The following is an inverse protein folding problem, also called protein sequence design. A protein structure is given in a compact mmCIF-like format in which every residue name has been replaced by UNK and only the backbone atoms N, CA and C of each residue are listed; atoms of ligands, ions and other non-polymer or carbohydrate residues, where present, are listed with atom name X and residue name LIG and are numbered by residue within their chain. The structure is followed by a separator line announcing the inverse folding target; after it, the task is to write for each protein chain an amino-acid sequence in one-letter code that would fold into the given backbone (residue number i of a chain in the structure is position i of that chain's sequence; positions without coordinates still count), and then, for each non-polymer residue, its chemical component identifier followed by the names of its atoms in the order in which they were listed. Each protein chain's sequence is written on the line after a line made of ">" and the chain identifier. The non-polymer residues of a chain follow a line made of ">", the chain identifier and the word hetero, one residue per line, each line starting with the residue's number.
data_IF_230848298165
#
_entry.id   IF_230848298165
#
_cell.length_a   1.000
_cell.length_b   1.000
_cell.length_c   1.000
_cell.angle_alpha   90.00
_cell.angle_beta   90.00
_cell.angle_gamma   90.00
#
_symmetry.space_group_name_H-M   'P 1'
#
loop_
_entity.id
_entity.type
_entity.pdbx_description
1 polymer ?
#
# COMPACT_ATOMS: atom_id res chain seq x y z
N UNK A 1 0.86 -23.62 -20.00
CA UNK A 1 1.34 -22.43 -19.31
C UNK A 1 -0.48 -21.62 -19.43
N UNK A 2 -1.64 -22.06 -18.29
CA UNK A 2 -3.03 -21.54 -18.49
C UNK A 2 -2.34 -20.05 -18.41
N UNK A 3 -2.61 -18.85 -19.58
CA UNK A 3 -2.23 -17.73 -19.73
C UNK A 3 -2.91 -17.20 -18.24
N UNK A 4 -2.07 -16.55 -17.35
CA UNK A 4 -2.41 -15.46 -16.30
C UNK A 4 -3.39 -14.76 -16.81
N UNK A 5 -3.36 -13.96 -17.68
CA UNK A 5 -4.28 -12.84 -18.63
C UNK A 5 -5.76 -13.51 -18.99
N UNK A 6 -5.92 -15.07 -19.12
CA UNK A 6 -7.08 -15.36 -19.86
C UNK A 6 -8.36 -15.26 -18.61
N UNK A 7 -8.29 -15.15 -17.30
CA UNK A 7 -8.66 -14.79 -16.49
C UNK A 7 -9.34 -13.71 -16.60
N UNK A 8 -8.87 -13.00 -17.06
CA UNK A 8 -9.61 -11.13 -17.65
C UNK A 8 -10.67 -11.46 -18.73
N UNK A 9 -10.51 -12.07 -19.34
CA UNK A 9 -11.23 -12.07 -20.56
C UNK A 9 -12.46 -11.55 -20.29
N UNK A 10 -13.24 -10.89 -21.18
CA UNK A 10 -14.96 -11.01 -21.42
C UNK A 10 -15.25 -9.88 -20.07
N UNK A 11 -14.18 -9.23 -19.35
CA UNK A 11 -14.29 -7.86 -17.88
C UNK A 11 -15.38 -6.87 -19.61
N UNK A 12 -16.19 -5.87 -18.60
CA UNK A 12 -16.70 -4.96 -19.28
C UNK A 12 -15.62 -3.89 -19.84
N UNK A 13 -16.57 -2.77 -20.80
CA UNK A 13 -15.30 -1.74 -21.87
C UNK A 13 -14.78 -0.95 -20.37
N UNK A 14 -16.17 -0.57 -19.31
CA UNK A 14 -15.34 0.13 -18.44
C UNK A 14 -14.41 -0.55 -17.74
N UNK A 15 -14.58 -1.79 -17.04
CA UNK A 15 -13.39 -2.08 -16.18
C UNK A 15 -11.66 -2.07 -16.66
N UNK A 16 -11.90 -2.38 -18.40
CA UNK A 16 -10.83 -2.12 -18.84
C UNK A 16 -10.44 -0.43 -18.83
N UNK A 17 -11.33 0.36 -19.25
CA UNK A 17 -11.04 2.20 -18.98
C UNK A 17 -10.61 2.28 -17.86
N UNK A 18 -11.03 1.48 -16.90
CA UNK A 18 -10.74 1.79 -15.26
C UNK A 18 -9.52 1.43 -15.12
N UNK A 19 -9.29 -0.01 -15.91
CA UNK A 19 -7.05 0.12 -15.70
C UNK A 19 -6.49 0.52 -16.28
N UNK A 20 -6.59 1.17 -17.63
CA UNK A 20 -5.32 2.10 -17.94
C UNK A 20 -5.48 3.27 -17.24
N UNK A 21 -6.71 4.04 -16.60
CA UNK A 21 -6.84 4.89 -16.03
C UNK A 21 -5.83 4.88 -14.74
N UNK A 22 -6.21 3.62 -14.44
CA UNK A 22 -4.95 3.13 -13.20
C UNK A 22 -3.84 3.33 -13.89
N UNK A 23 -3.22 2.37 -14.52
CA UNK A 23 -2.03 2.47 -15.27
C UNK A 23 -1.43 3.91 -15.19
N UNK A 24 -1.89 4.44 -16.25
CA UNK A 24 -1.95 6.23 -16.45
C UNK A 24 -1.33 6.88 -15.33
N UNK A 25 -2.32 6.98 -14.70
CA UNK A 25 -2.43 7.62 -12.66
C UNK A 25 -0.95 7.17 -12.24
N UNK A 26 -0.92 6.44 -12.36
CA UNK A 26 0.38 5.79 -11.83
C UNK A 26 1.61 5.86 -11.81
N UNK A 27 1.83 6.19 -13.44
CA UNK A 27 2.86 6.10 -14.21
C UNK A 27 3.28 7.52 -13.81
N UNK A 28 2.39 8.21 -13.31
CA UNK A 28 2.75 10.13 -13.29
C UNK A 28 3.21 9.69 -12.20
N UNK A 29 2.58 9.16 -10.48
CA UNK A 29 2.94 9.32 -9.27
C UNK A 29 4.06 8.89 -8.67
N UNK A 30 5.40 8.76 -9.17
CA UNK A 30 6.39 8.97 -8.80
C UNK A 30 7.06 9.72 -8.06
N UNK A 31 6.08 11.22 -7.63
CA UNK A 31 6.60 12.05 -6.73
C UNK A 31 6.49 11.39 -5.19
N UNK A 32 5.86 10.74 -5.10
CA UNK A 32 5.82 9.77 -4.03
C UNK A 32 6.87 9.21 -3.37
N UNK A 33 7.33 8.03 -3.79
CA UNK A 33 8.14 7.19 -3.64
C UNK A 33 9.55 8.28 -3.45
N UNK A 34 9.81 8.95 -4.04
CA UNK A 34 11.05 10.50 -4.12
C UNK A 34 11.00 11.66 -2.89
N UNK A 35 9.69 11.21 -2.39
CA UNK A 35 9.07 12.60 -1.38
C UNK A 35 10.48 12.65 -0.51
N UNK A 36 10.89 11.86 -0.25
CA UNK A 36 11.92 11.58 1.44
C UNK A 36 13.54 12.24 0.57
N UNK A 37 13.80 11.90 -0.67
CA UNK A 37 14.88 12.56 -1.08
C UNK A 37 14.28 13.91 -1.66
N UNK A 38 13.08 13.88 -1.84
CA UNK A 38 12.99 15.62 -2.18
C UNK A 38 13.28 16.64 -1.35
N UNK A 39 12.70 15.97 -0.34
CA UNK A 39 12.84 16.61 1.42
C UNK A 39 14.14 16.73 1.84
N UNK A 40 14.95 15.91 1.53
CA UNK A 40 16.19 15.87 2.13
C UNK A 40 17.26 16.49 1.41
N UNK A 41 17.24 15.90 0.08
CA UNK A 41 18.73 17.04 -1.13
C UNK A 41 18.17 17.45 -1.47
N UNK A 42 17.33 18.11 -2.19
CA UNK A 42 16.18 19.52 -2.90
C UNK A 42 16.09 20.43 -1.59
N UNK A 43 15.73 20.01 -0.73
CA UNK A 43 14.97 21.32 0.20
C UNK A 43 15.67 21.29 1.91
N UNK A 44 17.05 19.92 1.97
CA UNK A 44 18.01 20.01 2.88
C UNK A 44 17.32 19.72 4.16
N UNK A 45 16.33 19.18 4.46
CA UNK A 45 15.82 18.34 5.77
C UNK A 45 16.57 17.24 6.50
N UNK A 46 17.16 17.19 7.53
CA UNK A 46 16.89 16.24 8.41
C UNK A 46 16.17 14.99 8.30
N UNK A 47 16.75 13.87 8.50
CA UNK A 47 15.74 12.26 8.98
C UNK A 47 14.60 12.61 9.60
N UNK A 48 15.23 13.47 11.00
CA UNK A 48 13.98 13.48 11.96
C UNK A 48 13.26 14.78 11.22
N UNK A 49 13.30 15.78 10.55
CA UNK A 49 12.42 16.41 10.18
C UNK A 49 11.15 16.49 9.08
N UNK A 50 11.91 15.24 8.03
CA UNK A 50 11.10 14.72 7.44
C UNK A 50 9.96 13.73 7.89
N UNK A 51 10.62 13.16 8.97
CA UNK A 51 9.54 12.12 9.63
C UNK A 51 8.92 13.05 10.34
N UNK A 52 8.57 13.71 10.75
CA UNK A 52 7.47 14.75 11.74
C UNK A 52 6.62 15.48 10.67
N UNK A 53 7.35 16.00 9.64
CA UNK A 53 6.47 16.10 8.41
C UNK A 53 5.15 15.19 7.47
N UNK A 54 6.14 13.80 7.99
CA UNK A 54 5.50 13.07 7.48
C UNK A 54 4.53 12.29 7.92
N UNK A 55 4.38 12.71 9.38
CA UNK A 55 3.29 12.78 10.42
C UNK A 55 2.30 13.73 9.69
N UNK A 56 2.48 14.93 9.76
CA UNK A 56 1.77 16.30 9.65
C UNK A 56 0.71 15.78 8.62
N UNK A 57 2.04 15.54 7.38
CA UNK A 57 1.43 15.44 5.73
C UNK A 57 0.27 14.11 6.39
N UNK A 58 0.42 13.10 6.63
CA UNK A 58 -0.01 12.01 6.68
C UNK A 58 -1.34 12.06 7.63
N UNK A 59 -1.35 12.79 8.57
CA UNK A 59 -2.59 13.43 9.60
C UNK A 59 -3.57 14.32 8.82
N UNK A 60 -3.31 15.08 7.23
CA UNK A 60 -3.94 15.76 7.37
C UNK A 60 -4.27 14.82 5.67
N UNK A 61 -3.72 13.91 5.38
CA UNK A 61 -4.57 12.44 4.56
C UNK A 61 -5.59 12.07 4.99
N UNK A 62 -5.63 11.80 6.42
CA UNK A 62 -6.02 10.81 6.74
C UNK A 62 -7.95 11.23 6.59
N UNK A 63 -8.15 12.64 7.73
CA UNK A 63 -9.56 12.99 7.37
C UNK A 63 -9.68 13.46 5.67
N UNK A 64 -8.72 13.44 5.15
CA UNK A 64 -9.53 14.04 3.19
C UNK A 64 -10.05 12.63 2.93
N UNK A 65 -9.38 11.51 2.53
CA UNK A 65 -9.58 10.30 2.90
C UNK A 65 -11.52 9.69 3.37
N UNK A 66 -11.32 10.17 4.31
CA UNK A 66 -12.62 9.93 5.08
C UNK A 66 -13.81 11.09 4.67
N UNK A 67 -13.49 12.57 4.54
CA UNK A 67 -14.31 12.78 3.87
C UNK A 67 -14.50 13.03 2.13
N UNK A 68 -13.43 12.38 1.47
CA UNK A 68 -14.24 11.83 0.53
C UNK A 68 -14.82 10.50 0.03
N UNK A 69 -15.16 9.64 1.11
CA UNK A 69 -15.64 8.50 1.12
C UNK A 69 -16.81 9.23 1.12
N UNK A 70 -17.20 9.64 2.23
CA UNK A 70 -18.46 10.49 2.47
C UNK A 70 -19.21 11.41 1.24
N UNK A 71 -18.40 11.43 0.83
CA UNK A 71 -18.72 12.79 -0.45
C UNK A 71 -19.51 11.71 -1.53
N UNK A 72 -18.15 10.47 -2.04
CA UNK A 72 -18.52 8.94 -2.91
C UNK A 72 -19.91 8.71 -2.86
N UNK A 73 -20.04 8.49 -1.29
CA UNK A 73 -21.43 7.51 -0.61
C UNK A 73 -22.96 8.79 -1.55
N UNK A 74 -22.56 10.07 -1.56
CA UNK A 74 -23.57 11.01 -1.53
C UNK A 74 -23.91 11.69 -2.82
N UNK A 75 -22.87 11.67 -3.67
CA UNK A 75 -22.65 12.03 -4.85
C UNK A 75 -22.07 11.67 -6.32
N UNK A 76 -22.02 11.27 -7.28
CA UNK A 76 -21.76 11.29 -8.29
C UNK A 76 -20.52 10.90 -8.24
N UNK A 77 -19.63 9.42 -8.21
CA UNK A 77 -18.64 9.35 -8.38
C UNK A 77 -17.91 9.65 -9.71
N UNK A 78 -18.23 9.16 -10.55
CA UNK A 78 -17.62 9.54 -11.72
C UNK A 78 -17.44 11.51 -11.60
N UNK A 79 -17.94 12.23 -11.24
CA UNK A 79 -18.52 13.98 -10.96
C UNK A 79 -17.12 14.39 -9.78
N UNK A 80 -17.14 13.46 -9.30
CA UNK A 80 -16.25 13.74 -7.91
C UNK A 80 -14.54 13.43 -8.16
N UNK A 81 -14.78 12.27 -8.84
CA UNK A 81 -13.27 12.09 -9.58
C UNK A 81 -12.66 13.15 -10.61
N UNK A 82 -13.70 13.17 -11.42
CA UNK A 82 -13.23 14.88 -11.76
C UNK A 82 -12.79 15.71 -11.75
N UNK A 83 -13.10 16.38 -10.70
CA UNK A 83 -13.51 17.45 -9.98
C UNK A 83 -12.26 17.46 -8.73
N UNK A 84 -12.12 16.38 -8.28
CA UNK A 84 -10.79 16.10 -7.54
C UNK A 84 -9.31 15.90 -7.98
N UNK A 85 -9.68 15.54 -9.36
CA UNK A 85 -8.58 15.25 -10.20
C UNK A 85 -8.34 16.58 -11.23
N UNK A 86 -8.51 17.32 -11.42
CA UNK A 86 -8.54 18.58 -12.11
C UNK A 86 -7.98 19.60 -11.28
N UNK A 87 -8.02 19.30 -9.60
CA UNK A 87 -8.12 20.28 -8.50
C UNK A 87 -6.05 19.75 -8.46
N UNK A 88 -6.24 18.06 -8.36
CA UNK A 88 -4.80 17.74 -8.01
C UNK A 88 -4.11 18.35 -9.32
N UNK A 89 -4.30 18.21 -10.56
CA UNK A 89 -3.40 18.52 -11.37
C UNK A 89 -3.35 20.01 -11.84
N UNK A 90 -4.04 20.72 -11.21
CA UNK A 90 -3.92 22.30 -10.83
C UNK A 90 -2.47 22.26 -9.97
N UNK A 91 -2.46 21.92 -8.93
CA UNK A 91 -1.70 22.24 -7.92
C UNK A 91 -0.42 20.88 -7.87
N UNK A 92 -0.23 19.84 -8.97
CA UNK A 92 0.83 19.65 -9.26
C UNK A 92 1.48 20.50 -10.84
N UNK A 93 0.72 21.01 -11.24
CA UNK A 93 1.30 22.04 -12.16
C UNK A 93 2.14 23.22 -11.64
N UNK A 94 1.22 24.03 -10.92
CA UNK A 94 1.83 25.26 -9.74
C UNK A 94 3.07 24.22 -9.00
N UNK A 95 2.95 23.12 -8.51
CA UNK A 95 4.03 22.70 -7.53
C UNK A 95 5.50 22.69 -8.80
N UNK A 96 5.19 21.87 -9.53
CA UNK A 96 5.89 21.59 -10.68
C UNK A 96 6.57 23.40 -11.27
N UNK A 97 5.88 24.55 -11.44
CA UNK A 97 6.32 25.66 -11.79
C UNK A 97 7.43 26.47 -10.70
N UNK A 98 7.41 26.07 -9.38
CA UNK A 98 7.54 26.54 -8.01
C UNK A 98 9.69 26.03 -8.21
N UNK A 99 10.28 26.77 -7.83
CA UNK A 99 11.34 25.76 -7.27
C UNK A 99 11.36 25.05 -6.04
N UNK A 100 12.42 24.46 -5.82
CA UNK A 100 12.24 23.07 -4.75
C UNK A 100 12.46 24.21 -2.87
N UNK A 101 11.14 23.80 -2.72
CA UNK A 101 10.86 24.40 -1.35
C UNK A 101 9.66 24.65 -0.60
N UNK A 102 9.94 25.40 0.79
CA UNK A 102 8.12 25.27 1.37
C UNK A 102 7.08 25.65 -0.07
N UNK A 103 6.99 26.59 -0.33
CA UNK A 103 5.67 26.30 -1.37
C UNK A 103 5.35 25.23 -2.52
N UNK A 104 6.81 25.02 -3.20
CA UNK A 104 5.90 23.59 -3.91
C UNK A 104 5.98 22.68 -2.89
N UNK A 105 6.11 22.68 -1.64
CA UNK A 105 5.48 21.69 -0.51
C UNK A 105 4.07 21.62 -0.54
N UNK A 106 4.06 23.25 -0.27
CA UNK A 106 2.46 23.36 -0.37
C UNK A 106 1.23 22.47 -1.01
N UNK A 107 1.89 23.26 -2.18
CA UNK A 107 1.07 23.23 -3.67
C UNK A 107 1.26 21.15 -3.62
N UNK A 108 2.30 20.56 -3.41
CA UNK A 108 2.36 19.25 -3.16
C UNK A 108 1.51 18.66 -2.69
N UNK A 109 1.31 19.06 -1.14
CA UNK A 109 0.57 18.51 -0.20
C UNK A 109 -0.83 18.86 -0.39
N UNK A 110 -1.38 20.02 -0.79
CA UNK A 110 -2.70 20.05 -1.43
C UNK A 110 -3.25 19.22 -2.96
N UNK A 111 -2.31 18.80 -3.25
CA UNK A 111 -2.44 17.98 -4.52
C UNK A 111 -2.95 16.53 -3.94
N UNK A 112 -2.08 16.39 -3.01
CA UNK A 112 -2.24 14.91 -2.47
C UNK A 112 -3.46 14.92 -1.52
N UNK A 113 -3.93 16.01 -1.02
CA UNK A 113 -5.20 16.32 -0.29
C UNK A 113 -6.52 15.67 -1.21
N UNK A 114 -6.41 16.45 -2.24
CA UNK A 114 -7.37 15.95 -3.66
C UNK A 114 -7.43 14.78 -3.71
N UNK A 115 -5.93 14.30 -3.84
CA UNK A 115 -6.13 12.72 -4.86
C UNK A 115 -6.24 11.71 -3.34
N UNK A 116 -6.24 11.91 -2.27
CA UNK A 116 -6.47 11.30 -1.12
C UNK A 116 -8.73 11.48 -1.01
N UNK A 117 -8.59 12.53 -1.52
CA UNK A 117 -10.23 12.51 -1.25
C UNK A 117 -10.87 12.14 -2.70
N UNK A 118 -9.96 12.06 -3.94
CA UNK A 118 -10.55 11.02 -4.81
C UNK A 118 -10.56 9.77 -4.91
N UNK A 119 -9.89 8.88 -4.29
CA UNK A 119 -9.14 7.81 -4.29
C UNK A 119 -10.54 6.52 -3.38
N UNK A 120 -11.43 6.74 -2.86
CA UNK A 120 -12.54 6.28 -2.06
C UNK A 120 -13.31 6.40 -3.56
N UNK A 121 -13.87 7.44 -4.06
CA UNK A 121 -14.76 7.41 -5.01
C UNK A 121 -14.09 6.39 -6.18
N UNK A 122 -12.97 6.81 -6.48
CA UNK A 122 -12.76 5.78 -7.96
C UNK A 122 -12.91 4.06 -7.30
N UNK A 123 -12.56 3.45 -6.09
CA UNK A 123 -12.85 2.26 -5.83
C UNK A 123 -14.21 1.96 -5.49
N UNK A 124 -15.12 3.02 -5.18
CA UNK A 124 -16.77 2.71 -5.13
C UNK A 124 -17.17 3.05 -6.84
N UNK A 125 -16.41 3.54 -7.99
CA UNK A 125 -16.74 3.68 -9.26
C UNK A 125 -16.26 1.98 -9.50
N UNK A 126 -15.27 1.13 -9.00
CA UNK A 126 -15.13 0.32 -10.00
C UNK A 126 -16.11 -0.74 -9.65
N UNK A 127 -16.83 -0.74 -8.21
CA UNK A 127 -18.21 -1.43 -7.82
C UNK A 127 -18.95 -1.43 -8.56
N UNK A 128 -19.15 -0.40 -8.82
CA UNK A 128 -20.14 0.41 -9.66
C UNK A 128 -20.60 0.05 -11.13
N UNK A 129 -19.52 -0.13 -12.07
CA UNK A 129 -19.07 -0.26 -13.25
C UNK A 129 -18.97 -2.36 -13.18
N UNK A 130 -18.97 -2.71 -12.16
CA UNK A 130 -18.93 -3.90 -12.24
C UNK A 130 -20.12 -5.14 -11.49
N UNK A 131 -20.05 -6.12 -12.02
CA UNK A 131 -21.15 -7.38 -11.79
C UNK A 131 -20.11 -8.16 -10.79
N UNK A 132 -21.71 -8.08 -9.15
CA UNK A 132 -21.02 -8.65 -7.91
C UNK A 132 -19.97 -9.96 -7.95
N UNK A 133 -20.27 -10.92 -9.41
CA UNK A 133 -19.28 -11.90 -9.64
C UNK A 133 -18.47 -11.76 -10.05
N UNK A 134 -17.77 -10.43 -10.98
CA UNK A 134 -17.03 -10.37 -11.48
C UNK A 134 -15.75 -9.34 -11.22
N UNK A 135 -16.47 -8.44 -9.44
CA UNK A 135 -15.71 -7.57 -8.73
C UNK A 135 -14.55 -8.20 -8.24
N UNK A 136 -13.98 -9.25 -7.82
CA UNK A 136 -12.45 -9.96 -7.63
C UNK A 136 -12.06 -9.95 -8.33
N UNK A 137 -12.22 -10.37 -9.68
CA UNK A 137 -11.43 -10.26 -11.08
C UNK A 137 -11.20 -8.64 -11.69
N UNK A 138 -11.67 -7.66 -11.31
CA UNK A 138 -11.62 -6.25 -11.59
C UNK A 138 -10.77 -5.46 -10.39
N UNK A 139 -10.94 -5.43 -9.31
CA UNK A 139 -9.91 -5.53 -8.36
C UNK A 139 -8.87 -5.66 -8.40
N UNK A 140 -8.65 -7.12 -8.77
CA UNK A 140 -7.25 -7.77 -9.18
C UNK A 140 -6.72 -6.95 -10.19
N UNK A 141 -7.39 -6.96 -11.46
CA UNK A 141 -6.76 -5.99 -12.77
C UNK A 141 -6.56 -4.77 -12.40
N UNK A 142 -7.15 -4.29 -11.38
CA UNK A 142 -7.29 -3.06 -11.14
C UNK A 142 -5.82 -2.39 -10.31
N UNK A 143 -5.48 -3.87 -9.37
CA UNK A 143 -4.25 -3.68 -8.50
C UNK A 143 -2.75 -4.05 -9.37
N UNK A 144 -2.95 -4.87 -10.61
CA UNK A 144 -2.13 -5.27 -11.38
C UNK A 144 -1.59 -3.57 -12.33
N UNK A 145 -2.88 -2.88 -12.57
CA UNK A 145 -2.43 -1.61 -13.33
C UNK A 145 -1.93 -0.82 -12.38
N UNK A 146 -2.16 -0.70 -10.99
CA UNK A 146 -1.34 0.33 -10.27
C UNK A 146 -0.10 -0.09 -10.14
N UNK A 147 0.38 -1.69 -10.19
CA UNK A 147 1.66 -2.23 -9.78
C UNK A 147 2.17 -1.80 -11.82
N UNK A 148 1.85 -1.99 -12.29
CA UNK A 148 2.18 -2.03 -13.69
C UNK A 148 2.56 -0.30 -13.84
N UNK A 149 1.53 0.61 -13.09
CA UNK A 149 1.92 2.04 -13.53
C UNK A 149 2.84 2.92 -12.81
N UNK A 150 3.39 2.05 -10.86
CA UNK A 150 4.38 2.60 -10.50
C UNK A 150 5.47 1.65 -10.80
N UNK A 151 5.46 1.04 -11.53
CA UNK A 151 6.82 0.33 -12.24
C UNK A 151 7.85 0.92 -12.91
N UNK A 152 6.76 1.70 -14.03
CA UNK A 152 7.52 2.62 -14.75
C UNK A 152 7.63 4.48 -14.68
N UNK A 153 6.39 4.10 -13.32
CA UNK A 153 6.67 5.88 -12.67
C UNK A 153 7.86 5.70 -11.81
N UNK A 154 8.53 5.08 -11.43
CA UNK A 154 9.23 5.10 -9.93
C UNK A 154 11.15 5.08 -10.80
N UNK A 155 10.96 4.44 -12.26
CA UNK A 155 11.93 4.61 -12.77
C UNK A 155 12.47 5.80 -13.45
N UNK A 156 10.88 6.40 -14.13
CA UNK A 156 10.52 8.00 -14.56
C UNK A 156 11.35 8.66 -13.71
N UNK A 157 10.88 9.06 -12.37
CA UNK A 157 10.92 9.64 -11.68
C UNK A 157 12.45 9.83 -11.06
N UNK A 158 13.14 8.43 -11.04
CA UNK A 158 14.59 8.61 -10.34
C UNK A 158 15.57 8.83 -11.67
N UNK A 159 15.17 8.86 -12.61
CA UNK A 159 15.46 9.59 -13.86
C UNK A 159 15.53 10.84 -14.11
N UNK A 160 14.59 11.50 -14.13
CA UNK A 160 13.96 12.75 -13.90
C UNK A 160 14.42 13.83 -12.15
N UNK A 161 14.54 12.98 -11.69
CA UNK A 161 14.83 13.63 -9.99
C UNK A 161 15.99 14.41 -10.00
N UNK A 162 17.42 13.98 -10.71
CA UNK A 162 18.57 15.13 -10.22
C UNK A 162 18.01 16.76 -10.85
N UNK A 163 17.95 16.71 -12.78
CA UNK A 163 18.06 18.09 -13.27
C UNK A 163 16.60 18.31 -14.00
N UNK A 164 15.80 17.75 -13.69
CA UNK A 164 14.20 17.69 -13.73
C UNK A 164 13.35 17.29 -13.43
N UNK A 165 13.36 17.96 -11.75
CA UNK A 165 12.30 17.44 -10.75
C UNK A 165 10.73 18.29 -11.27
N UNK A 166 10.94 19.50 -11.40
CA UNK A 166 9.56 20.18 -12.17
C UNK A 166 9.32 19.78 -13.43
N UNK A 167 9.96 18.93 -14.05
CA UNK A 167 9.00 18.56 -15.12
C UNK A 167 8.51 17.29 -14.45
N UNK A 168 8.67 16.48 -13.43
CA UNK A 168 8.19 15.07 -12.91
C UNK A 168 6.84 15.96 -12.57
N UNK A 169 6.72 16.80 -11.42
CA UNK A 169 5.22 17.24 -11.35
C UNK A 169 4.58 17.46 -12.30
N UNK A 170 4.83 18.16 -13.50
CA UNK A 170 4.01 18.35 -14.43
C UNK A 170 3.39 17.10 -15.30
N UNK A 171 4.54 16.02 -15.21
CA UNK A 171 4.28 15.16 -15.71
C UNK A 171 3.28 14.52 -15.26
N UNK A 172 3.34 14.15 -13.95
CA UNK A 172 2.17 13.34 -13.17
C UNK A 172 1.00 13.87 -12.74
N UNK A 173 0.91 15.58 -12.92
CA UNK A 173 -0.55 16.20 -13.05
C UNK A 173 -0.82 15.63 -14.49
N UNK A 174 0.01 15.65 -15.71
CA UNK A 174 0.07 15.47 -17.47
C UNK A 174 -0.92 14.30 -17.08
N UNK A 175 -0.35 13.30 -16.89
CA UNK A 175 -0.80 11.60 -16.27
C UNK A 175 -2.32 11.68 -15.55
N UNK A 176 -2.16 12.01 -14.70
CA UNK A 176 -3.64 12.49 -13.69
C UNK A 176 -4.68 12.96 -15.05
N UNK A 177 -4.25 13.99 -15.54
CA UNK A 177 -5.75 14.75 -16.40
C UNK A 177 -5.68 13.72 -17.82
N UNK A 178 -4.56 12.55 -18.26
CA UNK A 178 -5.14 11.83 -19.67
C UNK A 178 -6.02 10.97 -18.96
N UNK A 179 -5.87 10.39 -17.84
CA UNK A 179 -6.59 9.52 -16.42
C UNK A 179 -8.22 10.06 -16.85
N UNK A 180 -8.35 10.72 -16.40
CA UNK A 180 -9.96 11.59 -15.82
C UNK A 180 -9.60 11.55 -17.62
N UNK A 181 -9.49 12.42 -18.33
CA UNK A 181 -10.28 12.76 -20.01
C UNK A 181 -10.74 10.94 -20.12
N UNK A 182 -10.04 9.78 -20.22
CA UNK A 182 -10.82 8.32 -20.55
C UNK A 182 -11.87 8.48 -19.42
N UNK A 183 -11.89 8.36 -18.48
CA UNK A 183 -12.85 8.32 -17.35
C UNK A 183 -14.39 9.60 -17.98
N UNK A 184 -13.94 10.53 -18.42
CA UNK A 184 -14.94 11.14 -19.13
C UNK A 184 -15.60 10.76 -20.14
N UNK A 185 -14.34 10.33 -21.19
CA UNK A 185 -15.45 9.74 -22.01
C UNK A 185 -15.88 8.61 -21.96
N UNK A 186 -15.27 7.93 -21.60
CA UNK A 186 -15.54 6.17 -21.84
C UNK A 186 -16.39 5.72 -20.55
N UNK A 187 -16.55 6.53 -19.49
CA UNK A 187 -17.45 6.01 -18.22
C UNK A 187 -18.78 6.54 -18.63
N UNK A 188 -19.51 5.75 -18.14
CA UNK A 188 -21.28 6.61 -18.17
C UNK A 188 -21.22 6.73 -16.82
N UNK A 189 -22.26 8.09 -16.79
CA UNK A 189 -22.58 8.40 -15.07
C UNK A 189 -23.75 7.01 -14.83
N UNK A 190 -23.29 6.54 -14.02
CA UNK A 190 -24.04 5.49 -13.05
C UNK A 190 -24.98 6.31 -11.88
N UNK A 191 -26.31 5.89 -12.22
CA UNK A 191 -27.42 6.59 -10.57
C UNK A 191 -26.52 5.40 -9.75
N UNK A 192 -26.68 5.79 -8.91
CA UNK A 192 -26.75 5.34 -7.26
C UNK A 192 -27.64 4.75 -6.92
N UNK A 193 -28.44 3.93 -7.34
CA UNK A 193 -29.64 2.96 -7.37
C UNK A 193 -29.11 1.45 -6.83
N UNK A 194 -29.99 1.49 -5.46
CA UNK A 194 -29.63 0.47 -4.66
C UNK A 194 -29.27 -0.87 -5.50
N UNK A 195 -27.78 -0.91 -4.65
CA UNK A 195 -26.96 -2.15 -4.86
C UNK A 195 -28.48 -3.15 -3.93
N UNK A 196 -28.38 -4.47 -4.51
CA UNK A 196 -28.79 -5.32 -3.83
C UNK A 196 -27.85 -5.75 -2.37
N UNK A 197 -28.11 -5.70 -1.39
CA UNK A 197 -27.08 -6.54 -0.23
C UNK A 197 -27.25 -7.66 -0.26
N UNK A 198 -25.72 -8.45 -1.04
CA UNK A 198 -25.32 -9.36 -0.68
C UNK A 198 -25.74 -9.89 0.68
N UNK A 199 -26.79 -10.97 0.84
CA UNK A 199 -26.75 -11.84 2.21
C UNK A 199 -25.72 -12.69 2.30
N UNK A 200 -24.68 -12.10 3.39
CA UNK A 200 -23.12 -13.16 3.69
C UNK A 200 -23.86 -14.26 4.62
N UNK A 201 -23.50 -15.47 3.71
CA UNK A 201 -23.75 -16.85 4.17
C UNK A 201 -23.18 -17.52 5.75
N UNK A 202 -22.48 -17.04 6.21
CA UNK A 202 -21.55 -16.70 7.70
C UNK A 202 -21.59 -16.27 8.15
N UNK A 203 -22.93 -15.92 9.01
CA UNK A 203 -22.93 -14.90 9.80
C UNK A 203 -23.43 -16.04 11.38
N UNK A 204 -22.29 -15.73 12.40
CA UNK A 204 -22.68 -16.32 13.57
C UNK A 204 -23.74 -15.48 14.51
N UNK A 205 -25.14 -15.45 14.76
CA UNK A 205 -25.52 -14.82 15.14
C UNK A 205 -25.02 -14.61 17.05
N UNK A 206 -24.51 -15.12 17.46
CA UNK A 206 -24.15 -14.95 18.90
C UNK A 206 -23.33 -13.37 18.86
N UNK A 207 -22.77 -12.69 18.12
CA UNK A 207 -21.86 -11.66 18.17
C UNK A 207 -22.51 -10.40 17.80
N UNK A 208 -23.42 -10.78 17.07
CA UNK A 208 -23.98 -9.49 16.43
C UNK A 208 -24.19 -7.89 17.34
N UNK A 209 -24.64 -8.45 18.81
CA UNK A 209 -25.11 -7.63 19.90
C UNK A 209 -23.63 -7.02 20.96
N UNK A 210 -22.39 -7.55 20.16
CA UNK A 210 -20.96 -7.26 20.84
C UNK A 210 -20.42 -5.88 20.33
N UNK A 211 -20.23 -5.24 21.07
CA UNK A 211 -18.99 -4.11 20.73
C UNK A 211 -18.20 -4.41 20.13
N UNK A 212 -17.66 -3.90 18.84
CA UNK A 212 -16.14 -4.11 18.62
C UNK A 212 -14.91 -4.18 19.26
N UNK A 213 -14.80 -3.77 20.73
CA UNK A 213 -14.20 -3.60 21.87
C UNK A 213 -14.38 -4.80 22.42
N UNK A 214 -15.53 -5.50 22.74
CA UNK A 214 -15.59 -6.65 23.74
C UNK A 214 -15.07 -7.79 22.33
N UNK A 215 -15.65 -7.79 21.43
CA UNK A 215 -14.81 -8.87 20.14
C UNK A 215 -13.86 -8.98 20.60
N UNK A 216 -12.21 -7.60 20.50
CA UNK A 216 -11.28 -7.90 20.50
C UNK A 216 -10.92 -8.47 21.90
N UNK A 217 -11.56 -8.08 23.00
CA UNK A 217 -11.24 -8.47 24.11
C UNK A 217 -11.43 -10.07 24.74
N UNK A 218 -12.59 -10.41 23.63
CA UNK A 218 -12.45 -11.69 24.24
C UNK A 218 -12.20 -12.53 23.15
N UNK A 219 -11.34 -12.07 21.95
CA UNK A 219 -10.30 -12.99 21.33
C UNK A 219 -9.60 -12.67 20.98
N UNK A 220 -8.64 -12.68 21.97
CA UNK A 220 -7.31 -12.19 22.28
C UNK A 220 -6.01 -12.41 21.10
N UNK A 221 -5.96 -13.47 20.36
CA UNK A 221 -5.78 -13.66 18.90
C UNK A 221 -5.60 -12.86 17.98
N UNK A 222 -6.81 -11.77 18.32
CA UNK A 222 -7.20 -11.11 16.58
C UNK A 222 -6.44 -9.36 17.24
N UNK A 223 -6.73 -9.36 18.71
CA UNK A 223 -5.96 -7.86 19.11
C UNK A 223 -4.29 -8.25 18.86
N UNK A 224 -3.86 -9.58 19.62
CA UNK A 224 -2.01 -10.02 19.27
C UNK A 224 -2.10 -9.35 17.77
N UNK A 225 -2.50 -9.79 16.97
CA UNK A 225 -2.53 -9.83 15.62
C UNK A 225 -2.49 -8.15 15.18
N UNK A 226 -3.42 -7.78 15.61
CA UNK A 226 -3.16 -5.89 15.26
C UNK A 226 -2.34 -5.15 15.77
N UNK A 227 -1.68 -5.60 16.88
CA UNK A 227 -0.35 -5.45 16.86
C UNK A 227 1.04 -5.38 16.62
N UNK A 228 0.60 -7.19 15.87
CA UNK A 228 1.59 -7.55 14.90
C UNK A 228 1.28 -6.81 13.57
N UNK A 229 0.52 -6.21 13.13
CA UNK A 229 0.14 -5.46 11.88
C UNK A 229 0.58 -4.67 12.03
N UNK A 230 0.59 -3.91 13.38
CA UNK A 230 1.63 -2.19 13.13
C UNK A 230 2.63 -2.67 13.34
N UNK A 231 3.55 -3.39 13.90
CA UNK A 231 5.06 -3.22 13.39
C UNK A 231 5.37 -3.93 12.42
N UNK A 232 4.52 -4.77 11.66
CA UNK A 232 4.77 -5.35 10.45
C UNK A 232 4.78 -4.00 9.74
N UNK A 233 4.14 -3.24 9.93
CA UNK A 233 3.56 -1.71 8.86
C UNK A 233 4.98 -0.86 9.48
N UNK A 234 5.59 -0.76 10.50
CA UNK A 234 6.58 0.13 10.65
C UNK A 234 7.67 -0.62 10.06
N UNK A 235 7.88 -2.23 10.01
CA UNK A 235 9.35 -2.48 9.33
C UNK A 235 8.97 -2.13 7.43
N UNK A 236 7.61 -2.09 7.56
CA UNK A 236 7.49 -2.03 6.04
C UNK A 236 7.66 -0.77 5.45
N UNK A 237 7.14 0.11 5.92
CA UNK A 237 7.34 1.43 5.56
C UNK A 237 8.72 2.21 5.50
N UNK A 238 9.54 1.21 5.95
CA UNK A 238 11.17 1.95 5.96
C UNK A 238 11.74 1.74 4.60
N UNK A 239 10.79 1.06 3.72
CA UNK A 239 11.82 0.93 2.29
C UNK A 239 11.59 2.59 1.74
N UNK A 240 10.75 3.36 2.22
CA UNK A 240 10.02 4.49 1.03
C UNK A 240 10.77 5.38 2.01
N UNK A 241 11.20 5.37 3.08
CA UNK A 241 12.02 6.14 4.13
C UNK A 241 13.57 6.28 4.46
N UNK A 242 13.56 5.19 5.14
CA UNK A 242 15.51 4.60 5.04
C UNK A 242 16.16 4.29 3.75
N UNK A 243 15.36 3.73 3.16
CA UNK A 243 16.54 2.97 1.89
C UNK A 243 16.83 3.91 0.74
N UNK A 244 15.90 4.80 0.50
CA UNK A 244 16.02 6.20 -0.01
C UNK A 244 17.14 7.04 0.41
N UNK A 245 17.08 7.80 1.72
CA UNK A 245 18.18 8.55 2.44
C UNK A 245 19.37 7.55 2.58
N UNK A 246 19.28 5.90 2.88
CA UNK A 246 20.74 5.37 2.56
C UNK A 246 21.18 5.39 1.50
N UNK A 247 20.66 4.82 0.45
CA UNK A 247 21.79 4.85 -1.16
C UNK A 247 21.60 6.55 -1.56
N UNK A 248 20.97 7.43 -0.94
CA UNK A 248 21.26 8.66 -1.14
C UNK A 248 22.46 9.08 -0.54
N UNK A 249 23.09 8.94 0.72
CA UNK A 249 24.04 8.80 1.62
C UNK A 249 25.67 8.20 1.01
N UNK A 250 24.95 6.87 -0.24
CA UNK A 250 26.14 5.96 -0.73
C UNK A 250 26.28 6.23 -1.77
N UNK A 251 25.67 6.40 -2.84
CA UNK A 251 25.63 6.63 -4.13
C UNK A 251 25.62 8.05 -4.57
N UNK A 252 25.40 9.34 -3.70
CA UNK A 252 25.09 10.98 -3.62
C UNK A 252 24.23 10.83 -5.42
N UNK A 253 24.82 11.45 -6.23
CA UNK A 253 24.26 11.76 -7.68
C UNK A 253 23.59 10.68 -8.15
N UNK A 254 23.35 9.52 -7.90
CA UNK A 254 23.07 8.48 -8.11
C UNK A 254 22.23 7.64 -7.56
N UNK A 255 22.10 8.02 -6.34
CA UNK A 255 21.13 7.58 -5.17
C UNK A 255 19.92 7.68 -5.98
N UNK A 256 19.01 8.94 -6.08
CA UNK A 256 17.32 8.80 -6.49
C UNK A 256 17.38 8.11 -7.89
N UNK A 257 18.37 7.31 -8.67
CA UNK A 257 18.48 6.89 -10.25
C UNK A 257 17.80 5.39 -9.37
N UNK A 258 19.26 4.90 -8.55
CA UNK A 258 19.18 3.56 -8.03
C UNK A 258 17.62 3.75 -7.24
N UNK A 259 17.42 4.35 -6.51
CA UNK A 259 16.24 4.22 -5.28
C UNK A 259 15.05 3.75 -6.36
N UNK A 260 15.10 4.37 -7.53
CA UNK A 260 13.93 4.66 -8.70
C UNK A 260 13.77 3.04 -9.77
N UNK A 261 15.04 2.60 -9.93
CA UNK A 261 15.15 1.44 -10.81
C UNK A 261 15.20 0.02 -9.67
N UNK A 262 15.30 0.43 -8.41
CA UNK A 262 14.92 -0.89 -7.20
C UNK A 262 13.20 -0.90 -6.74
N UNK A 263 12.62 0.42 -6.95
CA UNK A 263 11.51 0.76 -6.39
C UNK A 263 10.67 0.46 -7.51
N UNK A 264 10.89 -0.15 -8.99
CA UNK A 264 10.93 -0.19 -10.24
C UNK A 264 10.53 -1.99 -10.39
N UNK A 265 11.87 -2.26 -9.60
CA UNK A 265 12.32 -3.78 -9.67
C UNK A 265 11.06 -4.44 -8.50
N UNK A 266 10.74 -3.66 -7.54
CA UNK A 266 9.37 -4.43 -6.56
C UNK A 266 8.05 -4.57 -7.40
N UNK A 267 7.90 -3.38 -8.31
CA UNK A 267 6.89 -3.64 -9.07
C UNK A 267 6.96 -4.57 -9.74
N UNK A 268 7.74 -5.04 -10.35
CA UNK A 268 8.11 -6.02 -11.49
C UNK A 268 7.99 -7.38 -10.65
N UNK A 269 8.42 -7.32 -9.47
CA UNK A 269 8.80 -8.64 -8.92
C UNK A 269 7.11 -9.22 -8.24
N UNK A 270 6.61 -7.81 -7.77
CA UNK A 270 5.06 -8.15 -7.52
C UNK A 270 3.98 -9.30 -8.88
N UNK A 271 4.18 -8.01 -9.83
CA UNK A 271 3.63 -8.65 -11.34
C UNK A 271 3.67 -10.45 -11.36
N UNK A 272 5.28 -10.40 -11.11
CA UNK A 272 5.92 -11.76 -12.12
C UNK A 272 5.11 -13.02 -10.86
N UNK A 273 5.43 -12.50 -9.52
CA UNK A 273 5.72 -13.40 -8.42
C UNK A 273 4.69 -13.64 -7.52
N UNK A 274 3.07 -12.81 -7.66
CA UNK A 274 2.11 -12.75 -6.68
C UNK A 274 1.45 -13.77 -7.32
N UNK A 275 1.24 -14.52 -8.60
CA UNK A 275 0.39 -15.81 -8.92
C UNK A 275 1.11 -16.83 -8.43
N UNK A 276 2.12 -17.07 -8.61
CA UNK A 276 3.02 -17.94 -8.18
C UNK A 276 3.52 -18.41 -6.58
N UNK A 277 3.90 -17.52 -6.28
CA UNK A 277 3.59 -17.55 -4.47
C UNK A 277 2.34 -17.94 -4.12
N UNK A 278 1.18 -17.41 -4.30
CA UNK A 278 -0.35 -17.78 -4.12
C UNK A 278 -0.59 -19.19 -4.35
N UNK A 279 -0.02 -19.64 -5.64
CA UNK A 279 -0.17 -21.05 -5.79
C UNK A 279 0.77 -22.23 -4.78
N UNK A 280 1.97 -21.44 -4.88
CA UNK A 280 2.82 -22.40 -3.80
C UNK A 280 2.52 -22.60 -2.39
N UNK A 281 2.05 -21.41 -1.73
CA UNK A 281 1.14 -21.32 -0.79
C UNK A 281 -0.02 -21.16 -0.20
N UNK A 282 -1.04 -21.67 -1.23
CA UNK A 282 -2.37 -21.88 -0.90
C UNK A 282 -2.56 -23.23 0.17
N UNK A 283 -1.96 -24.00 0.58
CA UNK A 283 -2.07 -24.77 1.53
C UNK A 283 -1.54 -24.47 3.02
N UNK A 284 -0.85 -23.25 3.30
CA UNK A 284 -0.70 -22.76 4.15
C UNK A 284 -2.01 -21.86 4.85
N UNK A 285 -1.62 -21.86 6.14
CA UNK A 285 -2.56 -21.03 6.58
C UNK A 285 -2.21 -19.94 6.79
N UNK A 286 -2.66 -18.62 7.35
CA UNK A 286 -2.62 -17.22 7.77
C UNK A 286 -1.44 -16.70 8.21
N UNK A 287 -1.42 -17.35 9.41
CA UNK A 287 -0.10 -16.89 10.68
C UNK A 287 1.27 -17.31 10.21
N UNK A 288 1.69 -18.68 9.45
CA UNK A 288 2.58 -18.84 8.99
C UNK A 288 2.98 -17.89 8.00
N UNK A 289 2.50 -17.41 7.14
CA UNK A 289 2.88 -16.46 5.70
C UNK A 289 2.95 -15.18 6.63
N UNK A 290 2.37 -14.70 7.25
CA UNK A 290 2.60 -13.65 8.27
C UNK A 290 4.28 -13.70 8.52
N UNK A 291 4.08 -15.06 9.15
CA UNK A 291 5.80 -14.95 9.78
C UNK A 291 6.66 -14.87 9.08
N UNK A 292 6.69 -16.28 7.77
CA UNK A 292 7.27 -15.98 6.43
C UNK A 292 7.80 -14.17 5.89
N UNK A 293 6.67 -13.81 5.69
CA UNK A 293 6.66 -12.26 5.22
C UNK A 293 7.30 -11.03 5.91
N UNK A 294 7.35 -11.05 7.24
CA UNK A 294 8.01 -10.39 8.17
C UNK A 294 9.59 -10.84 8.59
N UNK A 295 10.03 -12.08 8.74
CA UNK A 295 10.68 -12.94 8.51
C UNK A 295 11.64 -12.49 7.08
N UNK A 296 11.09 -12.01 6.12
CA UNK A 296 11.88 -11.60 4.61
C UNK A 296 12.54 -10.51 5.11
N UNK A 297 11.19 -9.38 5.33
CA UNK A 297 11.25 -8.42 5.76
C UNK A 297 12.66 -7.98 6.52
N UNK A 298 13.00 -8.71 7.86
CA UNK A 298 14.02 -8.85 8.35
C UNK A 298 15.34 -8.54 7.85
N UNK A 299 15.36 -10.09 7.26
CA UNK A 299 16.50 -10.44 6.54
C UNK A 299 16.89 -9.46 5.41
N UNK A 300 15.92 -9.14 4.90
CA UNK A 300 16.35 -7.84 3.78
C UNK A 300 17.37 -6.77 4.32
N UNK A 301 16.52 -6.01 5.59
CA UNK A 301 17.26 -4.78 6.00
C UNK A 301 18.46 -5.51 6.66
N UNK A 302 18.56 -6.79 7.02
CA UNK A 302 19.82 -7.25 8.09
C UNK A 302 20.94 -7.67 6.58
N UNK A 303 20.64 -7.82 5.23
CA UNK A 303 21.53 -8.18 4.19
C UNK A 303 21.96 -6.50 3.69
N UNK A 304 21.45 -5.34 3.71
CA UNK A 304 21.73 -4.14 3.50
C UNK A 304 22.65 -3.38 4.27
N UNK A 305 22.31 -3.64 6.09
CA UNK A 305 23.18 -3.06 6.86
C UNK A 305 24.16 -2.00 6.97
N UNK A 306 25.70 -2.97 5.91
CA UNK A 306 26.51 -2.71 5.55
C UNK A 306 27.77 -2.73 4.54
N UNK A 307 26.72 -2.38 3.46
CA UNK A 307 27.40 -2.72 2.18
C UNK A 307 26.75 -1.02 1.20
N UNK A 308 28.00 -1.28 0.34
CA UNK A 308 27.85 -0.08 -1.19
C UNK A 308 27.64 -1.10 -2.18
N UNK A 309 27.39 -1.87 -2.15
CA UNK A 309 27.47 -2.79 -3.80
C UNK A 309 25.90 -2.72 -4.12
N UNK A 310 25.73 -1.88 -5.53
CA UNK A 310 24.31 -1.95 -5.85
C UNK A 310 23.64 -3.10 -5.78
N UNK A 311 24.25 -4.14 -6.34
CA UNK A 311 23.48 -5.41 -6.44
C UNK A 311 22.92 -6.00 -5.61
N UNK A 312 23.60 -5.70 -4.28
CA UNK A 312 23.21 -6.60 -3.21
C UNK A 312 21.20 -5.83 -2.66
N UNK A 313 21.21 -4.43 -3.09
CA UNK A 313 20.08 -3.99 -2.88
C UNK A 313 19.05 -4.36 -3.92
N UNK A 314 19.20 -5.01 -5.69
CA UNK A 314 18.24 -6.13 -5.96
C UNK A 314 18.23 -7.32 -5.15
N UNK A 315 18.79 -7.92 -4.79
CA UNK A 315 18.67 -9.00 -3.65
C UNK A 315 17.82 -9.26 -2.64
N UNK A 316 18.24 -8.01 -1.59
CA UNK A 316 17.20 -7.18 -0.52
C UNK A 316 15.66 -6.82 -0.88
N UNK A 317 15.66 -6.60 -2.38
CA UNK A 317 14.22 -5.77 -2.48
C UNK A 317 13.71 -7.47 -3.12
N UNK A 318 14.85 -8.17 -4.05
CA UNK A 318 13.63 -9.87 -4.10
C UNK A 318 12.97 -9.98 -2.64
N UNK A 319 13.99 -10.23 -1.74
CA UNK A 319 13.71 -10.84 -0.61
C UNK A 319 12.51 -10.51 0.29
N UNK A 320 12.51 -9.05 -0.14
CA UNK A 320 11.79 -7.93 1.12
C UNK A 320 10.28 -8.10 -0.04
N UNK A 321 10.06 -7.83 -1.42
CA UNK A 321 8.74 -8.15 -1.90
C UNK A 321 8.62 -9.38 -2.03
N UNK A 322 9.05 -10.37 -2.13
CA UNK A 322 8.97 -12.03 -1.62
C UNK A 322 7.93 -11.86 -0.27
N UNK A 323 8.39 -11.19 0.37
CA UNK A 323 7.74 -11.02 1.98
C UNK A 323 6.42 -10.33 1.63
N UNK A 324 6.47 -9.07 1.14
CA UNK A 324 5.24 -8.42 0.67
C UNK A 324 4.20 -8.91 0.72
N UNK A 325 4.89 -9.74 -0.59
CA UNK A 325 3.23 -10.69 -1.47
C UNK A 325 2.90 -11.89 -0.64
N UNK A 326 3.62 -11.98 0.27
CA UNK A 326 3.57 -13.66 1.72
C UNK A 326 3.07 -13.13 3.05
N UNK A 327 3.25 -11.88 3.25
CA UNK A 327 2.61 -11.14 4.49
C UNK A 327 1.04 -10.76 3.96
N UNK A 328 1.10 -9.97 2.44
CA UNK A 328 -0.24 -9.95 2.16
C UNK A 328 -1.34 -10.78 2.21
N UNK A 329 -0.94 -12.15 1.78
CA UNK A 329 -1.81 -13.02 1.14
C UNK A 329 -2.13 -14.04 3.00
N UNK A 330 -1.37 -13.49 4.23
CA UNK A 330 -1.54 -13.99 5.45
C UNK A 330 -2.79 -13.19 5.86
N UNK A 331 -1.94 -11.62 5.78
CA UNK A 331 -2.93 -10.63 6.87
C UNK A 331 -4.31 -10.17 6.07
N UNK A 332 -4.55 -10.39 4.91
CA UNK A 332 -5.72 -9.87 4.45
C UNK A 332 -6.78 -10.72 4.97
N UNK A 333 -6.56 -12.15 4.61
CA UNK A 333 -7.80 -13.14 4.96
C UNK A 333 -7.95 -13.33 6.38
N UNK A 334 -6.97 -13.18 7.11
CA UNK A 334 -6.78 -13.23 8.99
C UNK A 334 -8.13 -12.59 9.11
N UNK A 335 -8.16 -11.52 9.18
CA UNK A 335 -9.01 -10.54 9.89
C UNK A 335 -11.08 -11.32 9.03
N UNK A 336 -11.11 -11.18 8.03
CA UNK A 336 -12.23 -11.37 7.47
C UNK A 336 -12.98 -13.06 7.96
N UNK A 337 -12.06 -13.97 8.32
CA UNK A 337 -12.13 -14.86 8.33
C UNK A 337 -12.35 -15.42 9.86
N UNK A 338 -12.14 -14.25 10.77
CA UNK A 338 -12.12 -14.19 12.22
C UNK A 338 -13.15 -13.39 12.97
N UNK A 339 -13.32 -12.56 11.96
CA UNK A 339 -14.35 -11.41 12.38
C UNK A 339 -16.10 -10.92 11.64
N UNK A 340 -16.82 -10.91 12.07
CA UNK A 340 -18.30 -11.63 11.95
C UNK A 340 -18.18 -10.22 10.67
N UNK A 341 -19.31 -10.42 9.75
CA UNK A 341 -19.18 -9.57 9.18
C UNK A 341 -19.98 -8.28 9.08
N UNK A 342 -20.42 -8.18 10.08
CA UNK A 342 -20.99 -6.67 10.67
C UNK A 342 -20.29 -5.91 11.38
N UNK A 343 -18.30 -6.60 11.89
CA UNK A 343 -17.83 -5.56 12.74
C UNK A 343 -16.08 -5.62 11.94
N UNK A 344 -16.39 -6.02 10.34
CA UNK A 344 -15.15 -5.83 9.49
C UNK A 344 -14.72 -4.71 9.66
N UNK A 345 -15.84 -4.12 9.22
CA UNK A 345 -15.74 -2.23 8.54
C UNK A 345 -14.57 -1.78 9.80
N UNK A 346 -14.85 -1.85 11.07
CA UNK A 346 -14.66 -1.04 12.32
C UNK A 346 -13.45 -1.70 12.60
N UNK A 347 -13.06 -2.96 12.59
CA UNK A 347 -11.89 -3.76 12.79
C UNK A 347 -10.29 -3.52 11.67
N UNK A 348 -11.00 -3.04 10.61
CA UNK A 348 -10.18 -2.93 9.63
C UNK A 348 -10.08 -1.27 9.61
N UNK A 349 -10.61 -0.43 10.89
CA UNK A 349 -9.92 0.92 10.43
C UNK A 349 -9.06 1.04 11.67
N UNK A 350 -9.47 -0.23 12.81
CA UNK A 350 -8.22 0.01 13.78
C UNK A 350 -6.72 -0.70 12.79
N UNK A 351 -6.82 -1.44 12.05
CA UNK A 351 -5.72 -1.97 10.80
C UNK A 351 -5.42 -0.61 10.51
N UNK A 352 -6.22 0.30 9.83
CA UNK A 352 -5.22 1.57 9.24
C UNK A 352 -4.81 2.46 9.76
N UNK A 353 -5.38 2.63 11.39
CA UNK A 353 -5.00 3.56 12.82
C UNK A 353 -3.60 2.84 12.84
N UNK A 354 -3.33 1.37 12.96
CA UNK A 354 -2.14 0.48 13.33
C UNK A 354 -1.17 1.09 12.10
N UNK A 355 -1.63 0.49 10.91
CA UNK A 355 -0.90 1.38 9.70
C UNK A 355 0.00 2.60 9.95
N UNK A 356 -1.12 3.92 10.31
CA UNK A 356 -0.45 5.03 10.52
C UNK A 356 0.50 5.12 11.56
N UNK A 357 0.24 4.80 12.65
CA UNK A 357 1.22 4.30 13.94
C UNK A 357 2.02 3.78 13.65
N UNK A 358 2.46 2.55 13.65
CA UNK A 358 3.57 1.87 12.61
C UNK A 358 4.23 2.12 11.63
N UNK A 359 3.45 2.44 10.82
CA UNK A 359 4.15 2.48 9.46
C UNK A 359 4.97 4.38 9.74
N UNK A 360 4.26 5.48 9.74
CA UNK A 360 4.35 6.62 9.38
C UNK A 360 5.13 7.42 10.57
N UNK A 361 4.28 6.72 12.15
CA UNK A 361 5.26 6.89 12.93
C UNK A 361 6.64 6.28 13.56
N UNK A 362 6.63 5.05 12.73
CA UNK A 362 7.70 4.73 12.56
C UNK A 362 9.38 5.68 11.77
N UNK A 363 8.80 6.35 11.30
CA UNK A 363 9.65 7.37 10.61
C UNK A 363 10.07 7.82 11.37
N UNK A 364 9.56 8.35 12.56
CA UNK A 364 10.31 9.41 13.66
C UNK A 364 11.45 8.39 14.13
N UNK A 365 11.09 7.27 14.77
CA UNK A 365 12.40 6.52 15.66
C UNK A 365 13.36 6.20 14.73
N UNK A 366 13.24 5.90 13.10
CA UNK A 366 14.23 5.47 12.41
C UNK A 366 15.06 6.98 11.96
N UNK A 367 14.27 8.12 11.85
CA UNK A 367 14.43 9.75 11.62
C UNK A 367 15.96 9.88 12.89
N UNK A 368 14.80 9.39 13.96
CA UNK A 368 16.49 9.63 15.45
C UNK A 368 17.52 8.92 15.35
N UNK A 369 17.08 7.45 14.76
CA UNK A 369 18.38 6.75 15.00
C UNK A 369 19.27 7.04 13.94
N UNK A 370 18.50 7.29 12.70
CA UNK A 370 19.65 7.99 11.69
C UNK A 370 20.57 9.24 11.87
N UNK A 371 19.70 10.26 12.20
CA UNK A 371 20.34 11.87 12.86
C UNK A 371 21.42 11.38 14.17
N UNK A 372 21.60 10.64 15.13
CA UNK A 372 22.04 10.62 16.31
C UNK A 372 22.99 9.55 15.99
N UNK A 373 22.70 7.99 15.48
CA UNK A 373 23.88 6.62 15.63
C UNK A 373 23.95 6.93 13.97
N UNK A 374 23.53 5.92 13.28
CA UNK A 374 23.79 5.95 12.17
C UNK A 374 22.56 4.74 10.59
N UNK A 375 22.61 4.47 10.06
CA UNK A 375 21.93 3.90 9.08
C UNK A 375 21.99 2.25 9.42
N UNK A 376 23.32 1.63 9.60
CA UNK A 376 23.56 0.44 10.13
C UNK A 376 22.87 0.29 11.76
N UNK A 377 22.84 0.70 12.44
CA UNK A 377 22.13 0.73 13.72
C UNK A 377 19.98 0.87 13.24
N UNK A 378 19.73 1.74 12.44
CA UNK A 378 18.63 1.69 11.73
C UNK A 378 17.78 0.59 11.07
N UNK A 379 19.23 -0.34 10.32
CA UNK A 379 18.47 -1.82 9.62
C UNK A 379 18.79 -2.89 10.24
N UNK A 380 19.69 -2.86 11.68
CA UNK A 380 19.73 -3.91 12.63
C UNK A 380 18.37 -3.54 13.41
N UNK A 381 18.42 -2.65 14.31
CA UNK A 381 17.00 -2.25 14.09
C UNK A 381 15.28 -3.13 13.70
N UNK A 382 15.61 -2.63 12.86
CA UNK A 382 14.63 -3.16 11.74
C UNK A 382 14.39 -4.73 11.61
N UNK A 383 15.54 -5.38 11.69
CA UNK A 383 16.21 -6.63 11.18
C UNK A 383 15.52 -7.42 12.73
N UNK A 384 16.28 -6.97 13.92
CA UNK A 384 15.68 -7.37 15.18
C UNK A 384 14.34 -7.25 15.55
N UNK A 385 13.43 -5.66 15.73
CA UNK A 385 12.36 -5.80 15.35
C UNK A 385 11.38 -6.93 15.22
N UNK A 386 11.40 -7.11 13.33
CA UNK A 386 10.93 -8.21 13.01
C UNK A 386 10.67 -9.66 13.31
N UNK A 387 12.50 -10.26 13.54
CA UNK A 387 12.67 -10.94 14.59
C UNK A 387 11.78 -11.24 16.18
N UNK A 388 11.39 -10.55 16.82
CA UNK A 388 11.18 -10.73 17.89
C UNK A 388 9.34 -10.45 17.79
N UNK A 389 8.98 -10.10 16.54
CA UNK A 389 7.32 -9.34 16.06
C UNK A 389 7.18 -11.33 15.33
N UNK A 390 8.07 -11.26 14.60
CA UNK A 390 7.71 -13.31 14.06
C UNK A 390 7.70 -14.06 15.38
N UNK A 391 8.36 -13.86 16.28
CA UNK A 391 8.20 -14.67 17.32
C UNK A 391 6.86 -14.32 18.12
N UNK A 392 6.76 -13.45 18.53
CA UNK A 392 5.43 -13.28 18.97
C UNK A 392 4.15 -13.83 17.97
N UNK A 393 3.90 -13.80 16.95
CA UNK A 393 2.80 -14.29 15.54
C UNK A 393 3.48 -15.89 15.85
N UNK A 394 4.45 -16.42 16.33
CA UNK A 394 4.61 -17.88 16.42
C UNK A 394 3.72 -18.64 17.57
N UNK A 395 3.66 -16.95 18.58
CA UNK A 395 3.16 -17.89 19.83
C UNK A 395 1.41 -17.31 19.81
N UNK A 396 0.68 -16.47 18.85
CA UNK A 396 0.09 -15.99 18.44
C UNK A 396 -0.92 -17.23 17.31
N UNK A 397 -0.13 -18.03 16.59
CA UNK A 397 -0.36 -19.36 16.28
C UNK A 397 -1.35 -20.15 16.74
N UNK A 398 -0.54 -20.04 18.04
CA UNK A 398 -0.94 -21.96 19.08
C UNK A 398 -1.94 -21.27 19.96
N UNK A 399 -2.42 -20.03 19.95
CA UNK A 399 -3.71 -19.14 20.71
C UNK A 399 -4.60 -19.01 19.75
N UNK A 400 -4.24 -18.53 18.66
CA UNK A 400 -5.21 -18.65 17.37
C UNK A 400 -6.06 -20.08 17.20
N UNK A 401 -5.24 -20.94 16.98
CA UNK A 401 -5.33 -22.58 16.71
C UNK A 401 -6.80 -23.02 17.94
N UNK A 402 -6.33 -22.50 19.11
CA UNK A 402 -7.28 -23.09 20.26
C UNK A 402 -8.44 -22.15 20.26
N UNK A 403 -8.66 -20.38 20.00
CA UNK A 403 -9.59 -19.93 19.65
C UNK A 403 -10.60 -20.08 18.86
N UNK A 404 -9.93 -20.36 17.38
CA UNK A 404 -10.45 -20.93 16.18
C UNK A 404 -10.40 -22.12 15.48
N UNK A 405 -10.52 -23.50 16.44
CA UNK A 405 -10.00 -25.07 15.82
C UNK A 405 -10.74 -24.92 14.66
N UNK A 406 -11.67 -24.63 14.53
CA UNK A 406 -12.47 -25.21 12.92
C UNK A 406 -11.83 -24.89 11.66
N UNK A 407 -11.26 -23.87 12.06
CA UNK A 407 -10.48 -22.85 10.53
C UNK A 407 -9.26 -23.68 10.45
N UNK A 408 -8.96 -24.24 11.26
CA UNK A 408 -7.19 -25.42 10.99
C UNK A 408 -8.18 -26.73 11.15
N UNK A 409 -8.84 -26.98 11.00
CA UNK A 409 -9.91 -28.61 10.98
C UNK A 409 -9.64 -28.83 9.16
N UNK A 410 -11.00 -27.23 8.63
CA UNK A 410 -11.44 -27.65 7.40
C UNK A 410 -10.01 -27.56 6.16
N UNK A 411 -8.99 -26.92 6.57
CA UNK A 411 -7.79 -26.68 5.39
C UNK A 411 -7.06 -28.77 5.83
N UNK A 412 -7.07 -29.29 7.08
CA UNK A 412 -6.45 -30.51 6.70
C UNK A 412 -7.36 -31.72 5.92
N UNK A 413 -8.38 -31.14 6.12
CA UNK A 413 -9.48 -31.86 4.90
C UNK A 413 -9.88 -32.08 3.90
N UNK A 414 -8.84 -30.74 3.29
CA UNK A 414 -9.50 -30.01 1.63
C UNK A 414 -8.11 -30.61 1.41
N UNK A 415 -7.04 -31.13 1.98
CA UNK A 415 -5.55 -31.37 1.66
C UNK A 415 -5.67 -32.90 1.74
N UNK A 416 -6.56 -33.63 2.21
CA UNK A 416 -6.81 -35.09 1.92
C UNK A 416 -7.52 -35.61 0.51
N UNK A 417 -8.54 -34.67 0.23
CA UNK A 417 -9.63 -34.47 -0.97
C UNK A 417 -8.98 -33.89 -2.51
N UNK A 418 -7.61 -34.14 -2.14
CA UNK A 418 -6.57 -33.80 -3.37
C UNK A 418 -5.87 -34.48 -3.40
#
# INVERSE_FOLDING_TARGET
>A
MISIFSQYKGLSKSAYVLFFARIITNMGGFIWPLLTLILSRKIGYSASTIAWLSIAIGGLFLPATIIGGKLADKYNRKNLIVTFDIITVIFFILAGLMEPGTLMLVFFVIAGLFANMEYPAFEALIADVTKPKEREKVYSLSYLGHNLGFMFGASIGGLLFENYLNLAFIVDGFTTLLSTILIILFIKNIKIDNLEEEENEYEDNADINLSSFDILWSRKSILIQLIVFMFSSFIYDQWSFVLPLYMEDIFLDKGAKYFGLISSFNGFIVIAFTPIITYLLRKLNELPKIIIGISLYSLSYLIIKDTDIYLIFYIMMFAFTIGEIVNMLGSAPYISRRVPASHRGRINSYRNIGYFIGGTGGRVVMGYLIDNFSYEAAFIALGVIGILISIVVAFNYKLDKRVFPKLYELKVNNINNF
#
